data_IF_846702351815
#
_entry.id   IF_846702351815
#
_cell.length_a   1.000
_cell.length_b   1.000
_cell.length_c   1.000
_cell.angle_alpha   90.00
_cell.angle_beta   90.00
_cell.angle_gamma   90.00
#
_symmetry.space_group_name_H-M   'P 1'
#
loop_
_entity.id
_entity.type
_entity.pdbx_description
1 polymer ?
#
# COMPACT_ATOMS: atom_id res chain seq x y z
N UNK A 1 -11.41 -11.67 7.91
CA UNK A 1 -11.14 -10.76 8.99
C UNK A 1 -10.37 -9.97 7.51
N UNK A 2 -10.74 -8.19 8.02
CA UNK A 2 -9.83 -7.45 7.36
C UNK A 2 -8.91 -6.76 7.66
N UNK A 3 -7.84 -5.80 7.48
CA UNK A 3 -6.48 -5.24 8.22
C UNK A 3 -6.55 -4.50 7.84
N UNK A 4 -6.40 -3.51 8.42
CA UNK A 4 -5.75 -1.86 7.87
C UNK A 4 -4.22 -1.21 8.00
N UNK A 5 -3.84 -1.47 6.86
CA UNK A 5 -2.05 -1.45 6.91
C UNK A 5 -1.81 -0.01 6.01
N UNK A 6 -0.83 0.71 7.03
CA UNK A 6 0.19 1.99 6.51
C UNK A 6 1.25 1.59 5.37
N UNK A 7 0.60 1.57 4.29
CA UNK A 7 1.86 1.15 3.48
C UNK A 7 2.54 2.14 2.42
N UNK A 8 3.92 2.49 2.34
CA UNK A 8 4.73 3.00 1.44
C UNK A 8 4.85 2.43 0.20
N UNK A 9 4.67 2.70 -0.93
CA UNK A 9 4.98 2.47 -2.57
C UNK A 9 6.09 3.40 -3.24
N UNK A 10 5.93 2.79 -4.26
CA UNK A 10 6.41 3.41 -5.28
C UNK A 10 5.64 3.29 -6.46
N UNK A 11 5.56 3.62 -7.53
CA UNK A 11 4.94 4.05 -8.77
C UNK A 11 5.17 4.91 -9.96
N UNK A 12 5.21 4.16 -11.34
CA UNK A 12 4.88 5.59 -12.53
C UNK A 12 3.75 5.17 -12.88
N UNK A 13 3.82 6.74 -13.23
CA UNK A 13 2.19 6.55 -14.07
C UNK A 13 2.13 6.39 -15.81
N UNK A 14 1.06 6.05 -16.22
CA UNK A 14 1.07 5.66 -17.88
C UNK A 14 1.52 6.99 -18.56
N UNK A 15 2.50 6.33 -19.60
CA UNK A 15 3.26 7.46 -20.18
C UNK A 15 4.38 8.58 -19.36
N UNK A 16 4.31 8.34 -18.43
CA UNK A 16 5.60 9.13 -17.68
C UNK A 16 6.74 7.89 -16.95
N UNK A 17 7.99 8.83 -17.24
CA UNK A 17 9.32 7.87 -16.84
C UNK A 17 9.85 7.80 -15.66
N UNK A 18 9.12 8.85 -14.71
CA UNK A 18 9.09 9.33 -13.32
C UNK A 18 8.96 7.93 -12.18
N UNK A 19 9.63 7.74 -11.61
CA UNK A 19 9.09 6.84 -10.04
C UNK A 19 9.04 7.69 -9.45
N UNK A 20 7.55 7.82 -8.72
CA UNK A 20 7.11 8.25 -7.81
C UNK A 20 6.85 8.08 -6.48
N UNK A 21 7.23 8.36 -5.25
CA UNK A 21 6.92 7.96 -4.00
C UNK A 21 5.76 8.43 -3.42
N UNK A 22 4.74 7.40 -2.51
CA UNK A 22 3.45 8.02 -1.59
C UNK A 22 3.39 6.67 -0.63
N UNK A 23 2.53 6.99 0.18
CA UNK A 23 2.17 5.90 1.63
C UNK A 23 0.48 6.51 1.32
N UNK A 24 0.07 5.57 1.41
CA UNK A 24 -1.68 5.19 2.08
C UNK A 24 -1.79 4.39 3.11
N UNK A 25 -3.25 4.61 3.64
CA UNK A 25 -3.99 3.55 4.68
C UNK A 25 -4.93 2.82 3.37
N UNK A 26 -4.29 1.81 3.99
CA UNK A 26 -5.06 0.15 3.05
C UNK A 26 -5.92 -0.52 3.80
N UNK A 27 -7.08 -0.70 3.96
CA UNK A 27 -7.96 -2.03 4.43
C UNK A 27 -7.84 -2.97 3.56
N UNK A 28 -7.24 -3.95 3.49
CA UNK A 28 -6.76 -5.32 3.06
C UNK A 28 -7.33 -6.80 3.43
N UNK A 29 -7.91 -7.55 2.80
CA UNK A 29 -7.66 -9.17 3.39
C UNK A 29 -6.93 -9.68 4.27
N UNK A 30 -6.00 -9.63 3.48
CA UNK A 30 -4.26 -9.98 4.44
C UNK A 30 -3.54 -9.24 4.43
N UNK A 31 -2.62 -8.50 5.29
CA UNK A 31 -1.79 -8.23 5.16
C UNK A 31 -0.14 -8.82 4.39
N UNK A 32 -0.05 -8.87 3.28
CA UNK A 32 0.71 -9.80 2.44
C UNK A 32 0.83 -9.03 1.04
N UNK A 33 2.43 -8.63 0.77
CA UNK A 33 2.69 -7.74 -0.23
C UNK A 33 1.42 -7.79 -1.98
N UNK A 34 1.07 -9.02 -1.76
CA UNK A 34 0.14 -9.12 -2.68
C UNK A 34 -1.30 -8.62 -2.79
N UNK A 35 -1.68 -8.76 -1.73
CA UNK A 35 -2.83 -8.37 -1.25
C UNK A 35 -2.98 -6.42 -1.64
N UNK A 36 -1.94 -6.25 -1.15
CA UNK A 36 -1.65 -4.65 -0.78
C UNK A 36 -1.25 -4.31 -2.56
N UNK A 37 -0.35 -4.55 -3.20
CA UNK A 37 -0.24 -4.66 -4.59
C UNK A 37 -1.50 -4.48 -5.63
N UNK A 38 -2.42 -5.55 -5.25
CA UNK A 38 -3.81 -6.17 -5.46
C UNK A 38 -4.66 -4.79 -5.56
N UNK A 39 -4.60 -4.55 -4.30
CA UNK A 39 -5.73 -3.09 -3.39
C UNK A 39 -4.81 -2.06 -4.11
N UNK A 40 -3.73 -1.74 -4.41
CA UNK A 40 -3.19 -0.41 -5.09
C UNK A 40 -3.64 -0.14 -6.63
N UNK A 41 -3.55 -1.36 -7.07
CA UNK A 41 -4.04 -1.35 -8.87
C UNK A 41 -5.32 -0.84 -9.11
N UNK A 42 -6.09 -1.44 -7.88
CA UNK A 42 -7.93 -1.11 -8.09
C UNK A 42 -7.58 -0.12 -7.77
N UNK A 43 -7.17 0.66 -6.72
CA UNK A 43 -7.24 1.91 -6.67
C UNK A 43 -7.10 2.92 -7.82
N UNK A 44 -6.04 3.04 -8.77
CA UNK A 44 -4.97 3.62 -8.99
C UNK A 44 -4.74 2.66 -10.61
N UNK A 45 -6.07 2.48 -11.69
CA UNK A 45 -5.79 2.49 -12.57
C UNK A 45 -4.63 2.43 -14.00
N UNK A 46 -4.16 3.89 -13.53
CA UNK A 46 -3.51 4.35 -14.59
C UNK A 46 -1.71 4.35 -14.08
N UNK A 47 -1.35 3.53 -12.91
CA UNK A 47 -0.39 3.27 -12.61
C UNK A 47 0.03 1.97 -13.48
N UNK A 48 1.22 2.39 -14.08
CA UNK A 48 1.65 1.08 -14.89
C UNK A 48 2.97 0.34 -13.93
N UNK A 49 3.73 0.38 -13.02
CA UNK A 49 4.39 0.05 -11.87
C UNK A 49 4.05 0.53 -10.79
N UNK A 50 3.98 -0.83 -9.39
CA UNK A 50 3.35 -0.29 -8.31
C UNK A 50 4.72 -1.33 -7.98
N UNK A 51 5.45 -1.05 -6.86
CA UNK A 51 6.21 -1.32 -5.70
C UNK A 51 6.09 -1.05 -4.33
N UNK A 52 5.53 -2.13 -3.67
CA UNK A 52 5.22 -1.69 -2.36
C UNK A 52 6.90 -1.72 -1.24
N UNK A 53 6.94 -0.93 -0.70
CA UNK A 53 8.32 -0.90 -0.08
C UNK A 53 8.37 -1.09 1.40
N UNK A 54 7.13 -0.53 1.92
CA UNK A 54 6.85 -1.03 4.07
C UNK A 54 5.51 -1.50 4.06
N UNK A 55 4.83 -1.97 4.78
CA UNK A 55 3.70 -2.27 5.17
C UNK A 55 3.42 -2.63 6.48
N UNK A 56 2.93 -1.44 7.22
CA UNK A 56 3.16 -1.66 8.58
C UNK A 56 1.35 -1.69 9.17
N UNK A 57 1.46 -2.67 9.79
CA UNK A 57 0.19 -2.70 10.53
C UNK A 57 0.16 -1.56 11.78
N UNK A 58 -1.15 -0.57 12.01
CA UNK A 58 -1.43 0.34 13.06
C UNK A 58 -1.10 -0.72 14.19
N UNK A 59 0.66 -0.60 15.47
CA UNK A 59 0.54 -1.19 16.76
C UNK A 59 -0.40 -1.14 17.40
N UNK A 60 -1.11 -2.19 17.87
CA UNK A 60 -2.59 -2.55 18.80
C UNK A 60 -1.87 -1.56 20.21
N UNK A 61 -0.87 -0.49 20.30
CA UNK A 61 -0.01 0.16 21.07
C UNK A 61 -1.07 1.26 22.06
N UNK A 62 -2.06 0.98 22.61
CA UNK A 62 -3.18 1.24 24.03
C UNK A 62 -3.47 0.66 24.87
N UNK A 63 -2.26 -0.22 25.53
CA UNK A 63 -2.08 -0.49 26.95
C UNK A 63 -1.30 -0.19 27.00
N UNK A 64 -1.34 0.77 28.09
CA UNK A 64 -0.55 2.23 29.48
C UNK A 64 -0.89 0.41 29.93
N UNK A 65 0.61 0.52 30.93
CA UNK A 65 0.99 -0.12 31.89
C UNK A 65 2.06 0.63 32.98
#
# INVERSE_FOLDING_TARGET
MSVTVHVEYQYCQHGKKAILTGSDSLTVAENTPRAIAAMLRLLHPHWEGIKVLSATEPSAEGTAS
#
